data_IF_012728339402
#
_entry.id   IF_012728339402
#
_cell.length_a   1.000
_cell.length_b   1.000
_cell.length_c   1.000
_cell.angle_alpha   90.00
_cell.angle_beta   90.00
_cell.angle_gamma   90.00
#
_symmetry.space_group_name_H-M   'P 1'
#
loop_
_entity.id
_entity.type
_entity.pdbx_description
1 polymer ?
#
# COMPACT_ATOMS: atom_id res chain seq x y z
N UNK A 1 -20.23 -25.06 55.02
CA UNK A 1 -19.53 -24.01 54.98
C UNK A 1 -18.17 -23.92 54.73
N UNK A 2 -17.53 -23.58 53.45
CA UNK A 2 -17.52 -22.35 51.77
C UNK A 2 -16.98 -22.55 51.43
N UNK A 3 -17.67 -22.07 49.70
CA UNK A 3 -17.55 -22.28 48.43
C UNK A 3 -16.58 -22.13 47.60
N UNK A 4 -16.25 -22.67 46.50
CA UNK A 4 -15.71 -22.62 45.77
C UNK A 4 -15.94 -20.86 45.22
N UNK A 5 -14.80 -20.68 44.75
CA UNK A 5 -14.56 -19.49 43.50
C UNK A 5 -13.48 -19.25 42.57
N UNK A 6 -13.77 -19.54 41.30
CA UNK A 6 -12.33 -18.78 40.42
C UNK A 6 -11.86 -17.30 40.13
N UNK A 7 -10.73 -17.02 40.15
CA UNK A 7 -10.97 -15.85 39.58
C UNK A 7 -10.14 -15.76 38.31
N UNK A 8 -11.06 -15.35 37.27
CA UNK A 8 -10.59 -15.39 35.93
C UNK A 8 -10.38 -13.68 35.86
N UNK A 9 -8.84 -14.13 35.23
CA UNK A 9 -8.15 -12.26 35.01
C UNK A 9 -8.81 -12.69 33.40
N UNK A 10 -10.01 -11.54 33.09
CA UNK A 10 -10.26 -11.12 31.90
C UNK A 10 -8.55 -9.85 31.73
N UNK A 11 -8.17 -10.19 30.81
CA UNK A 11 -7.44 -9.07 30.02
C UNK A 11 -8.38 -8.96 28.92
N UNK A 12 -9.24 -7.47 28.68
CA UNK A 12 -10.05 -6.59 28.20
C UNK A 12 -9.26 -6.38 27.06
N UNK A 13 -9.02 -6.74 26.10
CA UNK A 13 -8.29 -6.14 25.27
C UNK A 13 -9.51 -4.99 24.34
N UNK A 14 -9.71 -4.26 24.91
CA UNK A 14 -10.72 -3.11 24.17
C UNK A 14 -10.86 -3.32 22.87
N UNK A 15 -11.52 -3.10 22.13
CA UNK A 15 -12.34 -3.00 21.12
C UNK A 15 -12.25 -1.60 21.09
N UNK A 16 -11.38 -1.06 20.23
CA UNK A 16 -11.85 0.74 19.96
C UNK A 16 -13.00 0.51 18.82
N UNK A 17 -14.11 1.54 19.55
CA UNK A 17 -14.93 1.73 19.25
C UNK A 17 -15.10 2.64 18.13
N UNK A 18 -15.48 2.58 16.91
CA UNK A 18 -15.22 3.96 15.83
C UNK A 18 -16.12 5.10 16.73
N UNK A 19 -15.38 6.06 16.78
CA UNK A 19 -16.16 7.37 17.38
C UNK A 19 -15.18 8.55 16.69
N UNK A 20 -16.06 9.40 15.83
CA UNK A 20 -15.92 10.30 15.07
C UNK A 20 -15.03 11.25 16.05
N UNK A 21 -13.30 11.31 15.79
CA UNK A 21 -12.57 12.58 15.61
C UNK A 21 -11.10 12.18 16.05
N UNK A 22 -10.53 11.69 14.83
CA UNK A 22 -8.93 11.46 14.45
C UNK A 22 -8.88 11.12 12.99
N UNK A 23 -7.32 11.72 12.82
CA UNK A 23 -7.18 11.47 11.33
C UNK A 23 -6.88 10.27 11.54
N UNK A 24 -6.89 9.23 10.37
CA UNK A 24 -6.76 7.53 9.92
C UNK A 24 -5.31 7.31 10.35
N UNK A 25 -4.61 6.95 11.45
CA UNK A 25 -3.33 6.97 11.33
C UNK A 25 -2.63 5.80 10.58
N UNK A 26 -1.63 6.24 9.50
CA UNK A 26 -1.43 4.92 8.70
C UNK A 26 0.42 4.78 9.74
N UNK A 27 1.11 3.50 8.99
CA UNK A 27 2.17 3.30 9.06
C UNK A 27 3.31 4.26 8.05
N UNK A 28 4.56 4.81 9.00
CA UNK A 28 4.97 5.80 8.20
C UNK A 28 5.92 5.41 7.00
N UNK A 29 5.49 6.25 6.01
CA UNK A 29 6.37 5.79 4.59
C UNK A 29 8.07 6.11 4.63
N UNK A 30 8.52 4.86 3.86
CA UNK A 30 9.64 4.31 4.00
C UNK A 30 10.93 5.03 4.27
N UNK A 31 11.80 5.21 4.54
CA UNK A 31 13.32 5.95 4.73
C UNK A 31 13.74 5.97 3.63
N UNK A 32 13.68 5.68 2.57
CA UNK A 32 13.92 5.66 1.30
C UNK A 32 12.67 6.54 0.76
N UNK A 33 12.02 6.76 0.56
CA UNK A 33 11.01 7.84 -0.13
C UNK A 33 11.82 8.77 -1.19
N UNK A 34 11.65 9.30 -2.11
CA UNK A 34 12.50 10.50 -3.17
C UNK A 34 11.27 11.10 -3.05
N UNK A 35 9.91 11.03 -2.84
CA UNK A 35 8.89 11.72 -3.10
C UNK A 35 9.03 12.90 -1.21
N UNK A 36 9.68 13.02 -0.64
CA UNK A 36 9.47 13.28 0.81
C UNK A 36 8.86 14.79 0.98
N UNK A 37 7.66 15.09 1.51
CA UNK A 37 6.73 15.85 1.30
C UNK A 37 6.11 16.34 0.14
N UNK A 38 5.68 15.30 -0.75
CA UNK A 38 4.49 15.43 -2.00
C UNK A 38 4.07 16.64 -2.10
N UNK A 39 3.91 17.84 -1.74
CA UNK A 39 3.25 19.18 -2.02
C UNK A 39 2.20 19.29 -1.07
N UNK A 40 1.72 18.58 -0.06
CA UNK A 40 0.65 18.86 0.60
C UNK A 40 1.43 19.30 2.10
N UNK A 41 2.16 19.59 2.61
CA UNK A 41 3.23 19.99 4.03
C UNK A 41 4.81 20.51 3.78
N UNK A 42 4.52 21.50 4.96
CA UNK A 42 5.98 22.27 4.59
C UNK A 42 6.25 21.86 6.14
N UNK A 43 7.86 21.89 5.82
CA UNK A 43 8.58 21.16 7.40
C UNK A 43 8.10 21.73 8.51
N UNK A 44 7.22 22.84 8.69
CA UNK A 44 6.56 22.80 10.22
C UNK A 44 5.02 22.50 10.18
N UNK A 45 5.18 21.56 9.39
CA UNK A 45 4.11 20.54 9.70
C UNK A 45 2.34 21.57 9.10
N UNK A 46 2.70 22.64 8.14
CA UNK A 46 1.47 22.92 7.52
C UNK A 46 1.35 22.80 6.27
N UNK A 47 0.26 23.33 6.13
CA UNK A 47 -0.42 22.71 4.47
C UNK A 47 0.55 23.60 3.36
N UNK A 48 1.12 23.16 2.53
CA UNK A 48 1.31 24.16 1.45
C UNK A 48 1.47 23.84 -0.07
N UNK A 49 1.20 24.52 -0.84
CA UNK A 49 1.11 24.25 -2.66
C UNK A 49 2.28 24.81 -3.29
N UNK A 50 2.90 25.32 -2.90
CA UNK A 50 4.66 25.76 -3.13
C UNK A 50 4.86 25.35 -4.80
N UNK A 51 4.69 24.07 -4.43
CA UNK A 51 5.19 22.99 -5.37
C UNK A 51 4.23 22.42 -6.75
N UNK A 52 2.83 23.59 -6.95
CA UNK A 52 1.84 23.24 -7.89
C UNK A 52 1.69 23.40 -9.22
N UNK A 53 1.31 22.62 -9.91
CA UNK A 53 1.85 22.95 -11.34
C UNK A 53 0.51 23.31 -12.16
N UNK A 54 -0.48 23.52 -11.60
CA UNK A 54 -1.87 24.11 -12.19
C UNK A 54 -2.87 24.74 -10.83
N UNK A 55 -3.27 26.14 -11.29
CA UNK A 55 -3.85 26.10 -10.38
C UNK A 55 -5.59 25.88 -9.94
N UNK A 56 -5.66 24.62 -10.32
CA UNK A 56 -6.89 24.09 -10.42
C UNK A 56 -7.13 22.57 -9.42
N UNK A 57 -5.60 23.02 -8.75
CA UNK A 57 -5.63 22.28 -7.37
C UNK A 57 -6.32 22.82 -6.00
N UNK A 58 -6.53 22.55 -5.25
CA UNK A 58 -6.57 23.28 -3.87
C UNK A 58 -6.96 22.51 -2.33
N UNK A 59 -6.30 23.09 -1.42
CA UNK A 59 -5.31 22.10 -0.20
C UNK A 59 -6.67 21.77 0.91
N UNK A 60 -6.00 20.42 1.38
CA UNK A 60 -6.61 20.15 2.28
C UNK A 60 -6.05 19.87 4.05
N UNK A 61 -6.05 20.32 5.06
CA UNK A 61 -5.49 19.78 5.98
C UNK A 61 -6.55 19.61 6.93
N UNK A 62 -6.83 18.51 6.98
CA UNK A 62 -8.16 17.88 7.82
C UNK A 62 -8.22 16.70 8.99
N UNK A 63 -8.72 16.45 10.08
CA UNK A 63 -8.86 15.43 10.91
C UNK A 63 -8.96 13.99 10.21
N UNK A 64 -9.63 14.24 9.06
CA UNK A 64 -10.22 12.76 8.39
C UNK A 64 -9.42 12.41 6.87
N UNK A 65 -8.52 13.28 6.75
CA UNK A 65 -7.25 12.77 5.97
C UNK A 65 -6.16 11.88 6.34
N UNK A 66 -5.68 11.07 5.67
CA UNK A 66 -4.99 9.94 5.71
C UNK A 66 -3.52 10.73 6.60
N UNK A 67 -2.69 10.53 7.31
CA UNK A 67 -1.53 10.99 8.20
C UNK A 67 -0.96 9.55 8.41
N UNK A 68 0.06 9.96 8.48
CA UNK A 68 1.97 9.39 8.32
C UNK A 68 2.60 9.59 9.37
N UNK A 69 2.44 11.20 10.54
CA UNK A 69 3.04 11.47 11.36
C UNK A 69 2.52 12.30 11.71
N UNK A 70 2.88 12.07 13.53
CA UNK A 70 2.08 13.15 14.43
C UNK A 70 2.63 14.63 14.04
N UNK A 71 1.60 15.90 13.75
CA UNK A 71 2.45 17.18 13.44
C UNK A 71 2.24 17.80 14.86
N UNK A 72 3.25 18.47 15.74
CA UNK A 72 2.93 19.56 16.38
C UNK A 72 1.69 18.74 17.77
N UNK A 73 1.69 17.23 18.10
CA UNK A 73 1.19 16.25 19.00
C UNK A 73 -0.45 16.40 18.09
N UNK A 74 -0.51 16.69 17.17
CA UNK A 74 -1.77 16.13 16.26
C UNK A 74 -1.49 15.62 15.42
N UNK A 75 -2.75 14.30 15.06
CA UNK A 75 -2.87 13.97 14.15
C UNK A 75 -3.52 14.48 13.06
N UNK A 76 -3.01 15.82 11.90
CA UNK A 76 -3.52 16.55 10.94
C UNK A 76 -3.25 15.55 9.86
N UNK A 77 -4.21 15.16 8.64
CA UNK A 77 -4.09 14.76 7.34
C UNK A 77 -3.74 16.08 6.48
N UNK A 78 -3.05 15.61 5.05
CA UNK A 78 -2.94 17.06 3.76
C UNK A 78 -3.41 16.03 2.88
N UNK A 79 -3.64 16.72 2.33
CA UNK A 79 -3.88 16.09 0.86
C UNK A 79 -3.74 17.58 -0.35
N UNK A 80 -3.72 17.37 -1.46
CA UNK A 80 -4.08 17.94 -2.85
C UNK A 80 -5.65 17.57 -3.28
N UNK A 81 -6.37 18.64 -3.11
CA UNK A 81 -7.95 18.26 -3.56
C UNK A 81 -7.92 18.84 -4.87
N UNK A 82 -9.02 17.92 -5.95
CA UNK A 82 -9.00 18.82 -6.82
C UNK A 82 -10.79 18.89 -6.81
N UNK A 83 -11.26 19.61 -8.04
CA UNK A 83 -12.56 20.25 -7.63
C UNK A 83 -13.14 20.53 -5.94
N UNK A 84 -12.33 21.23 -5.89
CA UNK A 84 -12.18 22.70 -4.73
C UNK A 84 -13.42 23.50 -5.47
N UNK A 85 -14.36 23.39 -5.01
CA UNK A 85 -15.43 24.39 -4.89
C UNK A 85 -14.90 25.93 -4.15
N UNK A 86 -14.47 26.61 -5.31
CA UNK A 86 -13.28 27.99 -4.72
C UNK A 86 -13.51 28.05 -3.56
N UNK A 87 -12.69 29.14 -2.54
CA UNK A 87 -13.32 29.72 -1.52
C UNK A 87 -14.50 30.98 -1.86
N UNK A 88 -14.77 30.87 -2.85
CA UNK A 88 -15.56 31.47 -3.66
C UNK A 88 -16.65 30.73 -4.86
N UNK A 89 -16.75 29.30 -4.42
CA UNK A 89 -17.77 28.36 -4.89
C UNK A 89 -17.79 28.02 -6.17
N UNK A 90 -16.45 28.24 -7.46
CA UNK A 90 -16.59 27.66 -8.80
C UNK A 90 -15.73 26.62 -9.09
N UNK A 91 -16.67 25.84 -9.91
CA UNK A 91 -15.88 24.12 -10.73
C UNK A 91 -15.65 24.47 -11.58
N UNK A 92 -14.64 24.22 -12.10
CA UNK A 92 -13.93 24.07 -13.61
C UNK A 92 -14.15 22.35 -14.14
N UNK A 93 -15.08 21.70 -14.91
CA UNK A 93 -15.02 20.70 -15.51
C UNK A 93 -14.09 20.25 -16.29
N UNK A 94 -13.91 19.30 -16.96
CA UNK A 94 -13.56 18.82 -18.28
C UNK A 94 -12.26 19.75 -18.26
N UNK A 95 -11.39 19.87 -17.40
CA UNK A 95 -10.59 20.38 -17.37
C UNK A 95 -9.37 19.75 -17.30
N UNK A 96 -8.25 19.46 -17.31
CA UNK A 96 -6.65 18.71 -16.72
C UNK A 96 -6.11 19.53 -15.64
N UNK A 97 -6.29 18.80 -14.76
CA UNK A 97 -5.74 19.61 -13.44
C UNK A 97 -4.46 18.74 -13.64
N UNK A 98 -2.85 19.01 -13.11
CA UNK A 98 -1.77 18.36 -13.28
C UNK A 98 -0.88 18.66 -11.72
N UNK A 99 -0.44 17.80 -11.57
CA UNK A 99 0.45 18.36 -10.35
C UNK A 99 1.77 16.53 -10.61
N UNK A 100 2.98 17.53 -10.36
CA UNK A 100 4.18 16.72 -10.72
C UNK A 100 5.28 17.07 -9.85
N UNK A 101 6.20 16.19 -9.28
CA UNK A 101 7.58 16.25 -8.95
C UNK A 101 8.68 15.79 -10.20
N UNK A 102 9.90 16.59 -10.25
CA UNK A 102 11.11 16.12 -11.00
C UNK A 102 11.44 15.66 -9.08
N UNK A 103 12.21 14.42 -9.52
CA UNK A 103 13.22 13.70 -8.31
C UNK A 103 14.61 13.32 -8.74
N UNK A 104 15.63 13.33 -8.43
CA UNK A 104 16.67 12.74 -9.00
C UNK A 104 16.62 11.21 -8.33
N UNK A 105 17.58 10.61 -8.99
CA UNK A 105 17.53 9.01 -9.14
C UNK A 105 18.82 8.19 -9.25
N UNK A 106 19.23 7.43 -8.93
CA UNK A 106 20.42 6.54 -9.52
C UNK A 106 20.07 6.31 -11.07
N UNK A 107 20.93 6.47 -11.90
CA UNK A 107 20.54 6.31 -13.21
C UNK A 107 20.83 4.97 -13.82
N UNK A 108 21.72 4.26 -12.52
CA UNK A 108 21.98 2.45 -12.53
C UNK A 108 20.54 1.77 -12.16
N UNK A 109 19.70 2.44 -11.44
CA UNK A 109 18.50 1.66 -11.32
C UNK A 109 17.84 1.80 -12.19
N UNK A 110 17.33 0.43 -11.92
CA UNK A 110 15.82 -0.04 -12.74
C UNK A 110 14.84 -0.46 -12.68
N UNK A 111 14.47 -0.54 -11.44
CA UNK A 111 13.33 -0.93 -10.68
C UNK A 111 12.23 0.21 -9.79
N UNK A 112 10.94 0.45 -10.13
CA UNK A 112 10.61 1.90 -9.68
C UNK A 112 9.73 1.35 -8.99
N UNK A 113 9.28 1.74 -7.76
CA UNK A 113 8.29 1.21 -6.87
C UNK A 113 7.02 2.78 -6.74
N UNK A 114 6.11 2.51 -6.54
CA UNK A 114 5.06 3.31 -6.01
C UNK A 114 3.62 3.02 -5.53
N UNK A 115 3.36 4.46 -4.76
CA UNK A 115 2.17 4.10 -3.98
C UNK A 115 1.20 5.51 -3.89
N UNK A 116 0.27 5.52 -3.79
CA UNK A 116 -0.57 7.23 -3.50
C UNK A 116 -2.23 6.08 -2.71
N UNK A 117 -2.37 7.33 -2.32
CA UNK A 117 -3.51 7.33 -2.06
C UNK A 117 -4.72 8.61 -2.77
N UNK A 118 -6.05 7.83 -2.92
CA UNK A 118 -7.03 8.22 -3.20
C UNK A 118 -8.15 8.37 -2.70
N UNK A 119 -8.94 9.70 -2.59
CA UNK A 119 -10.12 9.68 -2.45
C UNK A 119 -11.28 10.28 -3.90
N UNK A 120 -12.23 9.66 -4.20
CA UNK A 120 -11.87 9.77 -5.29
C UNK A 120 -13.73 9.88 -5.24
N UNK A 121 -14.13 10.91 -6.78
CA UNK A 121 -15.68 10.72 -6.88
C UNK A 121 -15.85 10.34 -8.58
N UNK A 122 -17.04 11.08 -9.17
CA UNK A 122 -16.67 10.81 -10.91
C UNK A 122 -15.86 11.67 -11.01
N UNK A 123 -15.14 10.83 -12.04
CA UNK A 123 -13.69 11.75 -12.69
C UNK A 123 -13.71 11.28 -14.50
N UNK A 124 -13.74 11.92 -15.24
CA UNK A 124 -13.26 12.06 -16.56
C UNK A 124 -12.39 10.97 -16.51
N UNK A 125 -11.06 11.39 -15.85
CA UNK A 125 -9.91 10.80 -16.10
C UNK A 125 -9.09 10.96 -14.54
N UNK A 126 -8.98 9.91 -13.73
CA UNK A 126 -7.46 9.41 -12.97
C UNK A 126 -6.23 9.36 -13.77
N UNK A 127 -4.82 10.05 -14.03
CA UNK A 127 -3.82 9.05 -13.97
C UNK A 127 -2.68 9.37 -13.57
N UNK A 128 -1.98 8.28 -13.00
CA UNK A 128 -0.56 8.74 -12.39
C UNK A 128 0.59 7.95 -13.71
N UNK A 129 1.37 8.38 -13.76
CA UNK A 129 2.39 8.51 -15.00
C UNK A 129 4.05 9.00 -14.98
N UNK A 130 5.12 7.59 -14.76
CA UNK A 130 6.15 7.57 -14.23
C UNK A 130 6.83 8.58 -15.83
N UNK A 131 7.44 9.59 -15.73
CA UNK A 131 8.62 9.69 -17.14
C UNK A 131 10.16 9.75 -16.61
N UNK A 132 10.87 9.15 -17.18
CA UNK A 132 12.10 9.05 -16.84
C UNK A 132 13.23 10.57 -17.75
N UNK A 133 14.33 11.05 -17.74
CA UNK A 133 15.07 11.77 -18.56
C UNK A 133 16.63 12.14 -17.97
N UNK A 134 17.45 12.62 -18.86
CA UNK A 134 18.34 12.41 -18.66
C UNK A 134 19.06 14.07 -17.97
N UNK A 135 18.07 14.88 -18.06
CA UNK A 135 18.38 16.22 -17.55
C UNK A 135 16.59 16.45 -16.76
N UNK A 136 16.70 17.38 -15.77
CA UNK A 136 15.89 17.72 -14.63
C UNK A 136 14.66 18.86 -15.33
N UNK A 137 14.71 19.02 -16.63
CA UNK A 137 14.02 19.65 -17.56
C UNK A 137 13.40 18.95 -18.70
N UNK A 138 13.66 18.21 -18.74
CA UNK A 138 13.43 17.03 -19.48
C UNK A 138 14.51 17.32 -21.03
N UNK A 139 13.95 16.11 -22.30
CA UNK A 139 12.45 16.16 -22.40
C UNK A 139 12.27 14.85 -21.62
N UNK A 140 11.06 14.60 -21.83
CA UNK A 140 10.19 13.25 -20.72
C UNK A 140 10.19 11.98 -21.54
N UNK A 141 10.53 11.37 -21.50
CA UNK A 141 10.01 9.59 -21.79
C UNK A 141 9.50 9.20 -20.73
N UNK A 142 7.66 8.46 -21.14
CA UNK A 142 7.38 7.93 -20.67
C UNK A 142 7.65 6.56 -20.21
N UNK A 143 7.62 5.91 -18.77
CA UNK A 143 8.86 4.98 -18.84
C UNK A 143 7.58 3.76 -17.76
N UNK A 144 6.46 4.08 -17.11
CA UNK A 144 5.70 3.58 -16.78
C UNK A 144 4.39 4.38 -16.61
N UNK A 145 3.12 3.72 -17.08
CA UNK A 145 2.16 4.33 -16.83
C UNK A 145 1.70 3.49 -15.55
N UNK A 146 1.38 3.66 -14.28
CA UNK A 146 0.96 3.78 -13.28
C UNK A 146 -0.93 2.82 -12.89
N UNK A 147 -1.28 3.97 -13.59
CA UNK A 147 -2.86 3.55 -13.57
C UNK A 147 -3.40 4.38 -14.62
N UNK A 148 -4.88 4.24 -15.11
CA UNK A 148 -5.07 5.31 -15.76
C UNK A 148 -6.77 4.57 -15.75
N UNK A 149 -7.47 5.81 -14.73
CA UNK A 149 -8.95 5.64 -14.49
C UNK A 149 -9.88 6.19 -15.11
N UNK A 150 -10.71 5.99 -16.08
CA UNK A 150 -12.21 6.70 -16.01
C UNK A 150 -13.42 6.10 -15.18
N UNK A 151 -14.17 7.33 -14.79
CA UNK A 151 -15.56 6.98 -14.05
C UNK A 151 -16.44 8.08 -14.44
N UNK A 152 -17.01 7.95 -15.81
CA UNK A 152 -18.03 9.18 -15.96
C UNK A 152 -19.47 9.27 -15.49
N UNK A 153 -19.91 7.93 -15.60
CA UNK A 153 -21.73 7.46 -15.39
C UNK A 153 -22.30 7.01 -13.95
N UNK A 154 -21.38 6.81 -13.04
CA UNK A 154 -22.15 6.08 -11.36
C UNK A 154 -21.70 7.43 -10.69
N UNK A 155 -22.43 7.04 -9.57
CA UNK A 155 -22.74 8.48 -8.19
C UNK A 155 -21.54 7.98 -7.24
N UNK A 156 -20.68 7.21 -7.55
CA UNK A 156 -19.48 6.30 -6.78
C UNK A 156 -18.96 5.66 -7.87
N UNK A 157 -18.05 5.67 -8.59
CA UNK A 157 -16.93 4.77 -9.73
C UNK A 157 -16.82 3.75 -8.08
N UNK A 158 -16.58 4.20 -6.72
CA UNK A 158 -15.85 4.23 -5.87
C UNK A 158 -16.64 2.88 -4.74
N UNK A 159 -17.83 3.06 -5.22
CA UNK A 159 -18.39 1.73 -4.07
C UNK A 159 -18.09 0.06 -5.03
N UNK A 160 -17.50 0.31 -6.11
CA UNK A 160 -17.23 -0.70 -6.33
C UNK A 160 -15.60 -1.53 -6.78
N UNK A 161 -14.67 -0.82 -5.77
CA UNK A 161 -13.14 -0.72 -5.85
C UNK A 161 -13.45 -2.51 -5.18
N UNK A 162 -12.70 -3.03 -5.64
CA UNK A 162 -12.17 -3.99 -5.15
C UNK A 162 -11.91 -4.44 -3.40
N UNK A 163 -11.91 -3.52 -3.18
CA UNK A 163 -11.06 -3.18 -1.47
C UNK A 163 -11.43 -1.76 -1.17
N UNK A 164 -12.60 -1.01 -1.20
CA UNK A 164 -12.79 -0.19 -0.74
C UNK A 164 -13.85 0.21 0.73
N UNK A 165 -12.95 1.25 1.50
CA UNK A 165 -13.40 1.55 2.71
C UNK A 165 -14.34 2.75 2.48
N UNK A 166 -16.15 2.30 2.62
CA UNK A 166 -16.88 3.31 2.51
C UNK A 166 -17.46 3.84 3.65
N UNK A 167 -17.61 5.46 4.35
CA UNK A 167 -17.72 5.52 4.96
C UNK A 167 -19.54 6.02 4.63
N UNK A 168 -20.68 4.94 4.72
CA UNK A 168 -21.62 5.30 4.06
C UNK A 168 -22.85 6.25 4.13
N UNK A 169 -22.61 7.06 5.61
CA UNK A 169 -23.28 8.43 6.11
C UNK A 169 -23.03 9.64 5.09
N UNK A 170 -21.62 9.10 4.65
CA UNK A 170 -20.81 10.73 3.84
C UNK A 170 -20.82 10.30 2.44
N UNK A 171 -20.68 9.34 1.43
CA UNK A 171 -20.33 8.60 0.64
C UNK A 171 -18.89 9.24 -0.12
N UNK A 172 -17.97 9.30 1.14
CA UNK A 172 -16.38 9.57 0.81
C UNK A 172 -16.01 7.65 0.61
N UNK A 173 -15.31 7.27 -0.04
CA UNK A 173 -14.78 6.06 -0.33
C UNK A 173 -13.33 6.47 -0.13
N UNK A 174 -12.30 6.11 1.04
CA UNK A 174 -10.83 5.91 0.67
C UNK A 174 -10.39 4.93 -0.22
N UNK A 175 -9.53 5.51 -1.47
CA UNK A 175 -8.93 4.40 -2.39
C UNK A 175 -7.83 4.61 -2.05
N UNK A 176 -7.43 3.26 -1.35
CA UNK A 176 -5.91 2.74 -1.39
C UNK A 176 -6.10 1.64 -2.90
N UNK A 177 -4.91 2.52 -4.07
CA UNK A 177 -5.34 1.38 -5.19
C UNK A 177 -4.44 0.55 -4.97
N UNK A 178 -3.54 0.33 -3.76
CA UNK A 178 -3.37 -0.59 -3.04
C UNK A 178 -3.81 -1.13 -1.68
N UNK A 179 -4.74 -1.33 -1.22
CA UNK A 179 -5.38 -1.80 -0.41
C UNK A 179 -5.15 -2.80 -0.07
N UNK A 180 -4.36 -3.51 1.26
CA UNK A 180 -4.37 -4.92 2.07
C UNK A 180 -5.16 -4.82 2.85
N UNK A 181 -5.40 -3.83 3.53
CA UNK A 181 -6.61 -3.10 4.51
C UNK A 181 -6.21 -1.88 5.34
N UNK A 182 -6.89 -1.33 6.52
CA UNK A 182 -6.62 -0.62 7.62
C UNK A 182 -4.96 -0.93 8.35
N UNK A 183 -4.10 -2.17 7.72
CA UNK A 183 -3.68 -1.94 8.49
C UNK A 183 -1.77 -1.83 7.55
N UNK A 184 -1.38 -0.81 7.26
CA UNK A 184 0.34 -0.80 7.43
C UNK A 184 1.05 -1.39 6.45
N UNK A 185 0.95 -2.11 5.57
CA UNK A 185 1.78 -2.97 4.28
C UNK A 185 2.20 -1.59 3.31
N UNK A 186 3.39 -1.37 3.81
CA UNK A 186 3.55 -0.30 2.22
C UNK A 186 4.01 -1.63 1.49
N UNK A 187 3.17 -2.27 0.76
CA UNK A 187 3.86 -2.61 -0.74
C UNK A 187 3.68 -1.65 -2.14
N UNK A 188 4.59 -1.53 -2.10
CA UNK A 188 4.64 -0.46 -3.56
C UNK A 188 4.02 -1.25 -4.82
N UNK A 189 3.37 -0.91 -5.80
CA UNK A 189 3.46 -0.99 -6.99
C UNK A 189 5.09 -0.97 -7.32
N UNK A 190 5.61 -2.67 -8.00
CA UNK A 190 7.19 -2.47 -8.72
C UNK A 190 6.63 -2.55 -10.40
N UNK A 191 7.61 -1.77 -10.75
CA UNK A 191 7.78 -1.44 -11.90
C UNK A 191 9.37 -1.82 -12.70
N UNK A 192 10.26 -2.50 -13.50
CA UNK A 192 11.24 -2.77 -13.95
C UNK A 192 11.61 -1.99 -15.37
N UNK A 193 11.92 -1.14 -15.77
CA UNK A 193 12.37 -0.43 -16.73
C UNK A 193 13.84 -0.51 -17.88
N UNK A 194 13.76 -0.73 -18.80
CA UNK A 194 14.47 -1.35 -19.57
C UNK A 194 16.41 -0.87 -19.68
N UNK A 195 15.82 0.98 -19.40
CA UNK A 195 17.14 1.78 -18.77
C UNK A 195 16.88 2.68 -17.98
N UNK A 196 17.53 3.47 -16.74
CA UNK A 196 17.33 3.97 -15.77
C UNK A 196 17.75 5.44 -15.66
N UNK A 197 16.71 6.58 -15.21
CA UNK A 197 17.14 7.67 -15.42
C UNK A 197 17.56 8.28 -14.21
N UNK A 198 18.70 9.43 -14.31
CA UNK A 198 19.14 10.54 -13.36
C UNK A 198 17.85 11.36 -12.94
N UNK A 199 16.97 11.64 -13.80
CA UNK A 199 15.50 12.23 -13.58
C UNK A 199 14.16 11.15 -13.73
N UNK A 200 13.70 11.12 -12.82
CA UNK A 200 12.23 11.07 -12.84
C UNK A 200 11.19 12.07 -12.49
N UNK A 201 10.20 12.06 -13.61
CA UNK A 201 8.95 12.89 -13.44
C UNK A 201 7.56 11.95 -12.76
N UNK A 202 7.35 12.11 -11.65
CA UNK A 202 5.99 11.50 -11.20
C UNK A 202 4.99 12.33 -11.21
N UNK A 203 3.94 12.23 -12.33
CA UNK A 203 3.03 13.23 -12.81
C UNK A 203 1.56 12.47 -12.52
N UNK A 204 0.81 13.14 -12.14
CA UNK A 204 -0.82 12.86 -11.65
C UNK A 204 -1.41 14.07 -13.08
N UNK A 205 -2.22 13.39 -13.73
CA UNK A 205 -3.18 14.40 -14.29
C UNK A 205 -4.85 13.87 -14.21
N UNK A 206 -5.34 14.62 -13.69
CA UNK A 206 -6.93 14.88 -13.50
C UNK A 206 -7.59 15.22 -13.99
N UNK A 207 -9.06 15.01 -14.14
CA UNK A 207 -10.33 15.44 -14.87
C UNK A 207 -11.24 14.92 -14.44
N UNK A 208 -12.90 15.98 -14.39
CA UNK A 208 -13.84 15.57 -14.01
C UNK A 208 -14.77 16.37 -14.66
N UNK A 209 -16.18 15.56 -14.98
CA UNK A 209 -17.22 15.85 -15.25
C UNK A 209 -18.32 16.90 -14.47
N UNK A 210 -19.48 17.45 -15.18
CA UNK A 210 -19.52 18.30 -15.12
C UNK A 210 -20.65 18.08 -13.42
N UNK A 211 -20.62 18.66 -12.51
CA UNK A 211 -20.84 18.41 -11.18
C UNK A 211 -22.53 18.15 -11.43
N UNK A 212 -22.88 17.33 -10.59
CA UNK A 212 -24.69 17.25 -10.28
C UNK A 212 -24.75 18.22 -9.97
N UNK A 213 -25.97 18.92 -10.13
CA UNK A 213 -26.59 20.01 -9.67
C UNK A 213 -27.52 20.22 -8.59
N UNK A 214 -28.05 19.01 -8.46
CA UNK A 214 -28.79 18.36 -7.69
C UNK A 214 -27.73 17.76 -5.66
N UNK A 215 -26.65 17.40 -5.96
CA UNK A 215 -25.88 17.06 -4.90
C UNK A 215 -24.83 18.59 -4.41
N UNK A 216 -24.55 18.41 -3.34
CA UNK A 216 -24.08 20.08 -2.31
C UNK A 216 -22.47 20.04 -2.58
N UNK A 217 -22.04 18.92 -3.19
CA UNK A 217 -20.39 19.02 -3.96
C UNK A 217 -20.45 18.01 -5.55
N UNK A 218 -21.31 18.41 -5.64
CA UNK A 218 -21.15 17.96 -7.10
C UNK A 218 -21.04 16.99 -7.74
N UNK A 219 -20.50 15.89 -6.52
CA UNK A 219 -19.97 14.72 -6.26
C UNK A 219 -19.03 14.28 -7.81
N UNK A 220 -17.87 15.23 -7.70
CA UNK A 220 -17.26 15.04 -8.18
C UNK A 220 -15.36 15.28 -8.17
N UNK A 221 -14.78 15.38 -8.71
CA UNK A 221 -13.19 15.41 -7.57
C UNK A 221 -12.54 14.26 -6.87
N UNK A 222 -11.85 15.16 -6.01
CA UNK A 222 -11.37 14.29 -5.22
C UNK A 222 -9.78 14.81 -3.84
N UNK A 223 -9.04 13.72 -3.70
CA UNK A 223 -8.19 13.74 -2.73
C UNK A 223 -6.85 13.18 -3.09
N UNK A 224 -5.79 13.62 -3.13
CA UNK A 224 -4.45 12.93 -3.88
C UNK A 224 -3.56 12.79 -2.07
N UNK A 225 -3.32 11.75 -1.64
CA UNK A 225 -2.63 11.85 -0.30
C UNK A 225 -1.36 10.80 -0.54
N UNK A 226 -0.26 11.26 0.25
CA UNK A 226 0.79 9.81 0.49
C UNK A 226 1.43 9.12 -0.44
N UNK A 227 2.05 9.79 -0.99
CA UNK A 227 2.71 9.53 -2.50
C UNK A 227 3.89 9.24 -1.91
N UNK A 228 4.44 8.03 -2.43
CA UNK A 228 5.67 7.08 -2.52
C UNK A 228 5.88 6.84 -3.75
N UNK A 229 7.62 7.35 -3.65
CA UNK A 229 7.96 6.73 -4.73
C UNK A 229 9.56 6.36 -4.89
N UNK A 230 10.21 5.34 -4.95
CA UNK A 230 11.40 5.13 -5.11
C UNK A 230 12.05 4.66 -6.37
N UNK A 231 13.64 4.11 -6.34
CA UNK A 231 14.32 3.53 -7.82
C UNK A 231 14.89 2.81 -7.06
N UNK A 232 15.14 1.76 -6.98
CA UNK A 232 15.88 0.83 -6.73
C UNK A 232 16.73 -0.28 -7.86
N UNK A 233 17.81 -0.84 -7.47
CA UNK A 233 18.59 -1.75 -8.74
C UNK A 233 18.24 -2.97 -8.73
N UNK A 234 17.95 -3.58 -10.23
CA UNK A 234 17.87 -5.13 -10.50
C UNK A 234 19.12 -6.12 -10.51
N UNK A 235 18.99 -6.87 -9.41
CA UNK A 235 20.32 -8.11 -9.49
C UNK A 235 21.19 -8.02 -9.22
N UNK A 236 22.18 -8.74 -8.45
CA UNK A 236 23.79 -9.51 -8.25
C UNK A 236 22.74 -10.36 -8.20
N UNK A 237 23.03 -11.21 -9.22
CA UNK A 237 23.05 -13.13 -9.13
C UNK A 237 24.54 -13.51 -8.51
N UNK A 238 25.06 -14.44 -8.05
CA UNK A 238 26.19 -14.72 -7.55
C UNK A 238 27.20 -15.97 -8.56
N UNK A 239 28.44 -15.99 -8.47
CA UNK A 239 28.94 -17.30 -8.14
C UNK A 239 29.46 -17.82 -6.70
N UNK A 240 29.45 -19.09 -6.48
CA UNK A 240 30.31 -20.17 -5.84
C UNK A 240 31.47 -20.65 -6.19
N UNK A 241 31.85 -21.35 -5.52
CA UNK A 241 31.97 -22.84 -4.43
C UNK A 241 32.93 -23.16 -3.97
N UNK A 242 33.14 -24.29 -2.76
CA UNK A 242 33.66 -24.93 -2.33
C UNK A 242 34.23 -24.98 -0.93
N UNK A 243 33.80 -26.14 0.40
CA UNK A 243 34.11 -27.51 0.36
C UNK A 243 33.07 -27.93 1.41
N UNK A 244 32.63 -29.51 1.17
CA UNK A 244 31.66 -30.06 2.50
C UNK A 244 32.95 -31.37 3.46
N UNK A 245 31.91 -31.86 4.47
CA UNK A 245 31.79 -33.52 4.62
C UNK A 245 30.80 -33.42 5.60
N UNK A 246 29.87 -34.27 4.85
CA UNK A 246 29.31 -35.84 5.23
C UNK A 246 29.01 -36.56 6.35
N UNK A 247 27.95 -36.91 6.60
CA UNK A 247 27.60 -38.45 6.89
C UNK A 247 26.00 -38.73 6.83
N UNK A 248 25.24 -39.98 6.23
CA UNK A 248 24.67 -41.09 6.54
C UNK A 248 24.23 -42.09 7.22
N UNK A 249 23.39 -42.91 7.50
CA UNK A 249 22.93 -43.74 6.88
C UNK A 249 21.52 -44.29 7.25
N UNK A 250 20.72 -44.73 6.29
CA UNK A 250 19.40 -45.18 5.89
C UNK A 250 19.32 -46.88 6.45
N UNK A 251 18.59 -47.57 6.31
CA UNK A 251 16.81 -47.39 6.26
C UNK A 251 16.67 -48.71 6.91
N UNK A 252 14.88 -48.58 6.81
CA UNK A 252 14.02 -49.73 6.94
C UNK A 252 12.36 -49.52 6.93
N UNK A 253 11.75 -49.94 5.71
CA UNK A 253 10.52 -50.06 5.08
C UNK A 253 9.21 -51.36 5.44
N UNK A 254 8.00 -51.21 5.72
CA UNK A 254 6.91 -52.12 5.16
C UNK A 254 5.66 -51.38 5.55
N UNK A 255 4.65 -51.60 4.73
CA UNK A 255 3.41 -50.88 4.03
C UNK A 255 2.13 -50.79 4.44
N UNK A 256 1.36 -49.49 3.83
CA UNK A 256 0.18 -49.67 2.85
C UNK A 256 -1.20 -50.19 3.58
N UNK A 257 -2.33 -48.69 3.86
CA UNK A 257 -2.71 -47.88 3.10
C UNK A 257 -3.45 -46.95 3.68
N UNK A 258 -2.56 -45.18 3.28
CA UNK A 258 -3.59 -44.34 2.98
C UNK A 258 -5.22 -44.32 2.84
N UNK A 259 -5.77 -43.10 3.75
CA UNK A 259 -5.85 -42.23 3.11
C UNK A 259 -4.47 -41.07 2.81
N UNK A 260 -4.36 -39.86 1.36
CA UNK A 260 -3.10 -39.69 1.82
C UNK A 260 -3.08 -38.55 2.86
N UNK A 261 -1.94 -38.18 3.66
CA UNK A 261 -1.59 -37.31 3.80
C UNK A 261 -1.00 -35.96 2.94
N UNK A 262 -1.82 -34.86 2.45
CA UNK A 262 -1.26 -33.96 1.60
C UNK A 262 0.33 -33.30 2.13
N UNK A 263 1.09 -33.94 1.74
CA UNK A 263 2.73 -33.36 1.99
C UNK A 263 2.12 -31.55 2.15
N UNK A 264 2.24 -30.92 3.24
CA UNK A 264 1.74 -29.81 3.39
C UNK A 264 3.05 -28.95 2.38
N UNK A 265 2.80 -28.45 1.23
CA UNK A 265 3.89 -27.99 0.45
C UNK A 265 4.37 -26.81 1.14
N UNK A 266 6.19 -26.52 0.95
CA UNK A 266 6.38 -25.83 1.73
C UNK A 266 6.00 -24.64 1.90
N UNK A 267 5.69 -23.87 2.55
CA UNK A 267 4.71 -22.71 2.49
C UNK A 267 3.62 -22.45 2.29
N UNK A 268 2.59 -23.90 2.74
CA UNK A 268 1.28 -24.02 3.05
C UNK A 268 0.66 -24.44 4.05
N UNK A 269 0.80 -23.56 4.58
CA UNK A 269 -0.06 -23.27 5.76
C UNK A 269 -1.65 -23.90 6.51
N UNK A 270 -2.53 -23.60 5.19
CA UNK A 270 -3.57 -23.55 5.35
C UNK A 270 -3.92 -25.10 5.12
N UNK A 271 -2.98 -25.79 4.41
CA UNK A 271 -2.97 -27.07 3.58
C UNK A 271 -4.06 -26.91 2.41
N UNK A 272 -4.38 -25.65 1.47
CA UNK A 272 -4.88 -25.53 0.51
C UNK A 272 -4.51 -25.96 -0.88
N UNK A 273 -2.79 -26.55 -1.04
CA UNK A 273 -1.85 -26.54 -2.08
C UNK A 273 -1.40 -25.65 -3.12
N UNK A 274 -2.04 -24.04 -2.51
CA UNK A 274 -1.52 -23.12 -2.84
C UNK A 274 -0.41 -22.55 -1.84
N UNK A 275 0.66 -21.61 -2.26
CA UNK A 275 1.47 -21.08 -1.68
C UNK A 275 1.18 -19.40 -1.75
N UNK A 276 0.49 -18.84 -1.03
CA UNK A 276 -0.31 -17.32 -1.17
C UNK A 276 0.18 -16.80 -0.14
N UNK A 277 -0.59 -15.48 -0.08
CA UNK A 277 -0.93 -14.78 0.95
C UNK A 277 -1.91 -15.58 2.03
N UNK A 278 -2.52 -16.12 2.24
CA UNK A 278 -3.42 -17.06 3.16
C UNK A 278 -1.89 -17.70 4.31
N UNK A 279 -1.28 -18.15 3.01
CA UNK A 279 -0.20 -19.12 4.11
C UNK A 279 0.60 -18.03 5.06
N UNK A 280 1.14 -17.00 4.61
CA UNK A 280 2.14 -15.82 5.11
C UNK A 280 1.19 -15.51 6.65
N UNK A 281 -0.24 -15.10 6.41
CA UNK A 281 -1.11 -14.84 7.11
C UNK A 281 -1.31 -15.61 8.45
N UNK A 282 -1.23 -17.02 8.32
CA UNK A 282 -0.65 -18.53 9.40
C UNK A 282 0.69 -17.99 9.68
N UNK A 283 1.46 -17.73 9.01
CA UNK A 283 3.02 -17.85 9.25
C UNK A 283 3.36 -16.25 10.44
N UNK A 284 2.70 -15.10 10.07
CA UNK A 284 2.51 -13.85 10.43
C UNK A 284 2.00 -13.45 12.28
N UNK A 285 0.82 -14.28 12.12
CA UNK A 285 0.06 -14.28 13.19
C UNK A 285 0.64 -15.43 14.35
N UNK A 286 1.77 -16.17 14.01
CA UNK A 286 2.53 -17.13 14.77
C UNK A 286 4.13 -16.48 14.87
N UNK A 287 4.47 -15.46 14.02
CA UNK A 287 6.02 -14.98 14.34
C UNK A 287 6.36 -14.84 15.47
N UNK A 288 7.52 -15.59 15.94
CA UNK A 288 8.41 -15.07 17.39
C UNK A 288 7.52 -16.79 18.62
N UNK A 289 6.39 -16.94 18.21
CA UNK A 289 6.08 -18.50 19.24
C UNK A 289 6.67 -19.48 18.75
N UNK A 290 6.87 -20.00 20.03
CA UNK A 290 7.01 -21.61 19.59
C UNK A 290 5.71 -22.20 19.49
N UNK A 291 6.05 -23.36 18.45
CA UNK A 291 5.10 -24.25 18.21
C UNK A 291 5.32 -25.43 18.10
N UNK A 292 4.21 -26.18 18.49
CA UNK A 292 4.19 -27.87 18.25
C UNK A 292 3.16 -28.58 16.91
N UNK A 293 2.55 -26.78 16.53
CA UNK A 293 1.93 -27.79 15.18
C UNK A 293 2.36 -27.09 13.77
N UNK A 294 3.71 -26.99 13.74
CA UNK A 294 4.30 -27.34 12.73
C UNK A 294 3.95 -25.88 11.50
N UNK A 295 3.98 -26.77 10.01
CA UNK A 295 3.53 -25.49 9.15
C UNK A 295 1.98 -25.21 9.63
N UNK A 296 1.25 -25.85 9.92
CA UNK A 296 0.00 -25.59 10.14
C UNK A 296 0.02 -23.86 10.89
N UNK A 297 0.88 -23.89 11.79
CA UNK A 297 1.63 -22.41 12.50
C UNK A 297 2.60 -21.82 11.72
N UNK A 298 2.61 -22.24 10.48
CA UNK A 298 3.66 -21.26 9.55
C UNK A 298 5.26 -21.53 10.22
N UNK A 299 5.39 -22.72 11.01
CA UNK A 299 7.00 -23.69 11.36
C UNK A 299 7.22 -24.51 10.25
N UNK A 300 7.82 -23.77 9.07
CA UNK A 300 7.70 -24.67 7.97
C UNK A 300 8.68 -25.08 8.04
N UNK A 301 9.95 -25.20 8.82
CA UNK A 301 10.94 -25.85 8.54
C UNK A 301 10.66 -27.02 10.13
N UNK A 302 9.77 -26.88 10.96
CA UNK A 302 9.37 -27.78 11.73
C UNK A 302 10.67 -27.61 12.74
N UNK A 303 11.33 -26.55 13.40
CA UNK A 303 12.08 -26.42 14.42
C UNK A 303 11.74 -25.82 15.68
N UNK A 304 10.07 -26.16 15.30
CA UNK A 304 9.41 -25.93 17.43
C UNK A 304 8.75 -24.34 17.21
N UNK A 305 9.86 -23.23 16.79
CA UNK A 305 9.62 -21.79 16.68
C UNK A 305 9.13 -20.98 15.23
N UNK A 306 8.30 -20.12 15.14
CA UNK A 306 7.97 -20.12 13.81
C UNK A 306 8.59 -18.56 13.83
N UNK A 307 10.18 -18.27 12.69
CA UNK A 307 10.88 -17.03 12.44
C UNK A 307 10.97 -16.94 10.80
N UNK A 308 12.17 -16.10 11.02
CA UNK A 308 12.45 -15.95 9.55
C UNK A 308 13.04 -16.93 8.82
N UNK A 309 13.48 -17.65 9.71
CA UNK A 309 14.22 -19.13 8.41
C UNK A 309 12.95 -19.66 8.14
N UNK A 310 11.84 -19.54 8.55
CA UNK A 310 10.24 -20.63 8.02
C UNK A 310 9.52 -19.44 6.89
N UNK A 311 10.10 -17.73 7.26
CA UNK A 311 9.46 -17.29 5.85
C UNK A 311 10.50 -17.17 4.83
N UNK A 312 11.94 -17.71 4.74
CA UNK A 312 12.39 -17.95 3.87
C UNK A 312 11.54 -19.10 2.78
N UNK A 313 11.19 -20.16 3.60
CA UNK A 313 10.76 -21.44 2.87
C UNK A 313 9.46 -21.10 2.26
N UNK A 314 8.23 -19.98 2.98
CA UNK A 314 7.44 -19.50 2.48
C UNK A 314 7.64 -18.72 1.10
N UNK A 315 8.50 -17.42 1.02
CA UNK A 315 9.15 -16.67 0.34
C UNK A 315 9.74 -17.77 -1.25
N UNK A 316 10.37 -18.78 -0.61
CA UNK A 316 10.80 -19.70 -2.06
C UNK A 316 9.82 -20.07 -2.74
N UNK A 317 8.85 -20.62 -2.13
CA UNK A 317 7.48 -21.23 -2.44
C UNK A 317 6.31 -20.51 -3.24
N UNK A 318 6.29 -19.04 -2.98
CA UNK A 318 5.46 -18.28 -3.06
C UNK A 318 4.95 -18.27 -4.72
N UNK A 319 3.52 -18.21 -4.58
CA UNK A 319 2.98 -18.52 -6.33
C UNK A 319 2.78 -20.01 -7.18
N UNK A 320 3.16 -20.79 -6.40
CA UNK A 320 3.39 -22.56 -6.61
C UNK A 320 2.24 -23.15 -5.87
#
# INVERSE_FOLDING_TARGET
MSRLYNFLGFFIVSLITVTSAGAFQYASLPSDNLIQNAWFRNASCQYSNANWQTNLWGGGSKTQDPTDVNCNGNWTGFAARWADQNQNGGFTPNTNALLWQVVPANSASKTLHFHSLIVGHRVNQYKAEIYGSSSSNGPWTSVWKVFDISCPVNKDCMNEAPNGVCNTGNRECLWDEVTEYYLGSLSPLTHTILQGYPYYKVEFLLNYPNPDPNLATGDVGGKLARVYFKVSGGSSLSPTPIKTPTKTPTPIKSPTKTPTPSTSKPGDANGDNLVNGADYLIWLQNYGASTSLGPKAGDFNISGKVDGADYLIWLQNYGT
#
